data_IF_789214055473
#
_entry.id   IF_789214055473
#
_cell.length_a   1.000
_cell.length_b   1.000
_cell.length_c   1.000
_cell.angle_alpha   90.00
_cell.angle_beta   90.00
_cell.angle_gamma   90.00
#
_symmetry.space_group_name_H-M   'P 1'
#
loop_
_entity.id
_entity.type
_entity.pdbx_description
1 polymer ?
#
# COMPACT_ATOMS: atom_id res chain seq x y z
N UNK A 1 3.97 -34.45 -17.96
CA UNK A 1 2.27 -33.87 -18.23
C UNK A 1 2.05 -32.36 -18.06
N UNK A 2 2.43 -31.30 -19.52
CA UNK A 2 2.57 -30.42 -19.22
C UNK A 2 1.08 -29.69 -19.34
N UNK A 3 0.14 -28.99 -18.15
CA UNK A 3 -1.06 -28.91 -18.41
C UNK A 3 -0.55 -27.31 -18.70
N UNK A 4 -1.38 -26.82 -20.30
CA UNK A 4 -1.62 -25.28 -20.13
C UNK A 4 -2.68 -24.45 -19.84
N UNK A 5 -2.05 -23.83 -18.89
CA UNK A 5 -3.31 -22.41 -18.59
C UNK A 5 -3.32 -21.80 -19.19
N UNK A 6 -4.65 -21.90 -20.75
CA UNK A 6 -4.84 -20.87 -21.45
C UNK A 6 -5.03 -19.45 -21.41
N UNK A 7 -3.93 -18.87 -21.11
CA UNK A 7 -4.51 -17.61 -20.91
C UNK A 7 -5.16 -16.57 -21.96
N UNK A 8 -6.42 -16.33 -22.00
CA UNK A 8 -7.37 -15.98 -22.59
C UNK A 8 -6.86 -14.45 -22.53
N UNK A 9 -6.34 -13.51 -23.21
CA UNK A 9 -6.05 -12.26 -22.18
C UNK A 9 -4.96 -11.23 -22.73
N UNK A 10 -4.45 -10.96 -23.86
CA UNK A 10 -3.91 -10.25 -24.48
C UNK A 10 -4.50 -8.57 -24.22
N UNK A 11 -5.82 -9.09 -24.95
CA UNK A 11 -6.69 -7.54 -24.32
C UNK A 11 -7.07 -6.68 -23.31
N UNK A 12 -7.30 -7.68 -22.30
CA UNK A 12 -7.93 -7.43 -20.92
C UNK A 12 -6.66 -6.96 -20.32
N UNK A 13 -5.14 -7.58 -20.08
CA UNK A 13 -4.00 -6.81 -19.57
C UNK A 13 -3.21 -5.60 -19.76
N UNK A 14 -4.06 -4.83 -21.12
CA UNK A 14 -3.68 -3.46 -21.59
C UNK A 14 -4.49 -2.53 -20.99
N UNK A 15 -5.81 -2.87 -21.05
CA UNK A 15 -6.94 -2.42 -19.99
C UNK A 15 -6.56 -2.20 -18.55
N UNK A 16 -6.25 -2.87 -18.25
CA UNK A 16 -6.13 -3.12 -16.33
C UNK A 16 -5.16 -2.02 -16.12
N UNK A 17 -3.67 -2.46 -16.79
CA UNK A 17 -2.39 -1.22 -16.88
C UNK A 17 -2.99 0.20 -16.82
N UNK A 18 -3.81 0.27 -17.70
CA UNK A 18 -4.57 1.92 -18.36
C UNK A 18 -5.21 2.11 -17.35
N UNK A 19 -5.89 1.49 -15.81
CA UNK A 19 -6.94 1.71 -15.10
C UNK A 19 -5.94 2.16 -13.60
N UNK A 20 -4.81 2.15 -13.77
CA UNK A 20 -3.95 2.38 -12.57
C UNK A 20 -3.02 3.58 -13.17
N UNK A 21 -3.24 4.81 -12.61
CA UNK A 21 -2.03 5.72 -12.81
C UNK A 21 -1.29 5.51 -11.61
N UNK A 22 0.12 5.45 -11.99
CA UNK A 22 1.06 5.76 -10.63
C UNK A 22 2.25 6.69 -10.87
N UNK A 23 2.24 7.83 -9.53
CA UNK A 23 2.75 8.92 -9.56
C UNK A 23 3.46 8.51 -8.15
N UNK A 24 5.39 8.64 -8.59
CA UNK A 24 6.28 8.22 -7.93
C UNK A 24 6.76 9.13 -7.41
N UNK A 25 7.16 9.50 -6.15
CA UNK A 25 8.28 10.20 -5.80
C UNK A 25 9.64 9.65 -4.80
N UNK A 26 10.74 10.26 -5.31
CA UNK A 26 11.76 9.45 -4.55
C UNK A 26 12.42 10.13 -3.86
N UNK A 27 13.37 9.60 -2.49
CA UNK A 27 13.98 10.77 -1.25
C UNK A 27 12.73 11.57 -0.66
N UNK A 28 11.46 11.25 -0.59
CA UNK A 28 10.86 12.21 -0.26
C UNK A 28 11.05 12.41 1.22
N UNK A 29 11.03 14.12 1.06
CA UNK A 29 10.67 14.95 2.56
C UNK A 29 9.87 14.70 2.89
N UNK A 30 9.38 15.16 4.58
CA UNK A 30 8.50 15.73 5.12
C UNK A 30 7.09 16.71 4.33
N UNK A 31 8.20 18.09 3.71
CA UNK A 31 7.29 18.99 3.45
C UNK A 31 6.68 18.37 2.04
N UNK A 32 7.44 17.30 1.32
CA UNK A 32 6.66 16.94 0.04
C UNK A 32 5.36 16.36 0.09
N UNK A 33 5.22 15.65 1.28
CA UNK A 33 4.21 14.85 1.19
C UNK A 33 2.65 15.20 1.17
N UNK A 34 2.46 16.39 1.72
CA UNK A 34 1.17 17.10 1.67
C UNK A 34 0.94 18.17 0.10
N UNK A 35 1.48 18.26 -0.15
CA UNK A 35 2.14 19.14 -1.86
C UNK A 35 1.61 17.25 -2.73
N UNK A 36 2.12 16.41 -2.53
CA UNK A 36 1.98 15.52 -3.64
C UNK A 36 1.09 14.87 -3.56
N UNK A 37 0.33 15.01 -2.42
CA UNK A 37 -1.21 14.46 -1.89
C UNK A 37 -1.95 15.54 -3.19
N UNK A 38 -1.97 16.52 -2.27
CA UNK A 38 -2.35 18.07 -2.95
C UNK A 38 -2.63 17.85 -4.40
N UNK A 39 -1.44 17.49 -5.49
CA UNK A 39 -1.22 17.81 -6.62
C UNK A 39 -1.79 16.92 -7.46
N UNK A 40 -2.09 15.44 -6.96
CA UNK A 40 -2.35 14.08 -7.11
C UNK A 40 -3.67 13.66 -7.21
N UNK A 41 -4.26 14.21 -5.69
CA UNK A 41 -5.77 13.52 -5.17
C UNK A 41 -6.06 12.06 -5.68
N UNK A 42 -4.82 11.36 -4.76
CA UNK A 42 -4.64 10.11 -4.80
C UNK A 42 -5.86 8.93 -4.32
N UNK A 43 -6.08 8.12 -4.55
CA UNK A 43 -7.26 7.07 -4.33
C UNK A 43 -6.19 6.44 -3.15
N UNK A 44 -5.21 5.67 -3.53
CA UNK A 44 -3.84 5.04 -2.51
C UNK A 44 -2.91 5.50 -2.50
N UNK A 45 -2.36 5.70 -1.22
CA UNK A 45 -0.91 6.71 -0.94
C UNK A 45 -0.33 5.04 -0.53
N UNK A 46 1.10 4.86 -1.11
CA UNK A 46 1.80 4.04 -0.92
C UNK A 46 3.19 4.36 -0.15
N UNK A 47 3.22 4.31 0.47
CA UNK A 47 4.86 4.80 1.51
C UNK A 47 5.94 3.64 1.49
N UNK A 48 6.92 3.44 0.52
CA UNK A 48 8.01 1.97 0.31
C UNK A 48 9.26 2.72 1.12
N UNK A 49 9.81 2.34 2.21
CA UNK A 49 11.14 2.89 2.67
C UNK A 49 11.30 2.17 3.92
N UNK A 50 12.22 2.65 4.91
CA UNK A 50 12.60 1.80 6.54
C UNK A 50 11.71 2.75 6.96
N UNK A 51 11.17 2.14 7.95
CA UNK A 51 10.81 2.20 9.24
C UNK A 51 11.53 1.68 10.54
N UNK A 52 11.55 2.43 11.39
CA UNK A 52 12.02 2.82 12.50
C UNK A 52 11.51 1.70 13.69
N UNK A 53 12.04 1.18 14.98
CA UNK A 53 11.60 -0.49 15.63
C UNK A 53 10.36 0.81 16.89
N UNK A 54 10.47 2.18 16.74
CA UNK A 54 9.29 2.58 17.26
C UNK A 54 8.50 3.16 16.79
N UNK A 55 8.13 2.45 15.53
CA UNK A 55 6.88 2.81 14.36
C UNK A 55 7.08 3.95 13.42
N UNK A 56 7.78 4.80 13.86
CA UNK A 56 8.60 6.09 13.11
C UNK A 56 8.73 5.92 11.60
N UNK A 57 8.33 6.68 10.55
CA UNK A 57 8.83 6.27 9.21
C UNK A 57 10.40 7.18 8.93
N UNK A 58 10.95 6.55 8.16
CA UNK A 58 11.96 7.19 7.59
C UNK A 58 12.38 8.01 6.41
N UNK A 59 12.10 9.36 6.57
CA UNK A 59 12.47 10.22 5.56
C UNK A 59 13.68 10.76 5.15
N UNK A 60 13.53 11.69 4.22
CA UNK A 60 14.73 12.48 3.89
C UNK A 60 14.82 14.11 4.39
N UNK A 61 15.89 14.33 5.06
CA UNK A 61 16.35 15.90 5.46
C UNK A 61 16.87 16.65 3.87
N UNK A 62 16.69 17.67 4.07
CA UNK A 62 17.27 18.59 2.37
C UNK A 62 18.80 17.93 2.36
N UNK A 63 19.79 18.05 3.49
CA UNK A 63 21.13 17.46 3.08
C UNK A 63 21.20 15.66 2.63
N UNK A 64 19.86 14.73 2.76
CA UNK A 64 20.54 13.51 2.65
C UNK A 64 20.14 12.61 4.01
N UNK A 65 20.33 13.43 4.61
CA UNK A 65 20.28 12.41 6.37
C UNK A 65 19.03 12.12 6.60
N UNK A 66 18.89 10.87 7.54
CA UNK A 66 17.24 10.82 7.92
C UNK A 66 16.95 11.60 8.93
N UNK A 67 14.96 11.20 8.37
CA UNK A 67 14.01 12.25 9.48
C UNK A 67 13.21 11.38 9.66
N UNK A 68 13.17 11.22 11.31
CA UNK A 68 12.32 10.20 11.98
C UNK A 68 10.96 10.95 11.76
N UNK A 69 9.60 10.02 11.01
CA UNK A 69 8.45 11.06 11.37
C UNK A 69 7.35 10.42 11.90
N UNK A 70 6.76 11.24 13.07
CA UNK A 70 6.38 9.71 13.75
C UNK A 70 4.59 9.73 13.02
N UNK A 71 4.24 8.77 13.54
CA UNK A 71 2.55 7.99 13.20
C UNK A 71 1.45 9.22 13.48
N UNK A 72 1.90 10.55 14.24
CA UNK A 72 0.39 11.06 14.78
C UNK A 72 0.71 12.09 13.28
N UNK A 73 1.90 12.42 13.32
CA UNK A 73 2.42 13.45 12.15
C UNK A 73 1.70 13.05 10.58
N UNK A 74 2.14 11.16 10.46
CA UNK A 74 1.88 10.85 8.94
C UNK A 74 -0.09 10.98 8.82
N UNK A 75 -0.48 10.65 10.29
CA UNK A 75 -2.13 10.09 10.11
C UNK A 75 -2.70 11.62 10.17
N UNK A 76 -2.25 13.14 10.73
CA UNK A 76 -2.91 13.83 10.20
C UNK A 76 -2.78 14.73 9.16
N UNK A 77 -1.48 14.54 8.63
CA UNK A 77 -0.86 14.35 6.80
C UNK A 77 -2.42 13.38 6.01
N UNK A 78 -2.16 12.76 5.87
CA UNK A 78 -3.44 12.23 5.33
C UNK A 78 -4.95 12.36 5.81
N UNK A 79 -5.00 12.79 7.37
CA UNK A 79 -6.54 12.87 7.29
C UNK A 79 -6.96 14.25 6.97
N UNK A 80 -5.72 15.09 6.14
CA UNK A 80 -6.05 16.83 6.31
C UNK A 80 -5.62 17.05 4.87
N UNK A 81 -5.39 16.25 4.08
CA UNK A 81 -4.56 16.45 2.81
C UNK A 81 -5.27 16.37 1.24
N UNK A 82 -5.97 14.77 1.67
CA UNK A 82 -7.09 14.60 0.58
C UNK A 82 -8.32 13.89 1.12
N UNK A 83 -9.56 14.06 0.73
CA UNK A 83 -10.91 13.66 0.67
C UNK A 83 -11.06 12.74 -0.42
N UNK A 84 -9.82 11.92 -0.68
CA UNK A 84 -9.96 10.94 -2.21
C UNK A 84 -9.02 9.83 -1.88
N UNK A 85 -8.16 9.41 -0.34
CA UNK A 85 -7.53 9.00 -0.12
C UNK A 85 -8.50 7.78 0.58
N UNK A 86 -8.50 6.34 0.21
CA UNK A 86 -9.18 5.24 0.97
C UNK A 86 -8.60 4.54 1.15
N UNK A 87 -7.32 4.05 0.31
CA UNK A 87 -6.38 3.32 1.24
C UNK A 87 -4.73 3.75 1.13
N UNK A 88 -4.30 3.47 2.61
CA UNK A 88 -2.75 3.64 2.80
C UNK A 88 -2.10 2.43 2.85
N UNK A 89 -0.56 2.18 2.62
CA UNK A 89 -0.32 0.96 2.15
C UNK A 89 1.54 1.45 2.85
N UNK A 90 1.60 1.23 4.17
CA UNK A 90 3.05 1.20 4.59
C UNK A 90 3.95 0.07 4.32
N UNK A 91 5.14 -0.07 3.29
CA UNK A 91 5.56 -1.00 3.17
C UNK A 91 6.82 -0.72 3.55
N UNK A 92 7.01 -0.79 4.96
CA UNK A 92 8.42 -0.41 5.38
C UNK A 92 8.28 -1.41 7.26
N UNK A 93 9.13 -1.71 7.67
CA UNK A 93 9.25 -1.90 8.92
C UNK A 93 8.43 -1.78 9.99
N UNK A 94 7.90 -2.42 10.81
CA UNK A 94 7.39 -1.71 12.09
C UNK A 94 6.20 -0.51 11.73
N UNK A 95 5.51 -0.99 10.57
CA UNK A 95 4.68 0.76 10.32
C UNK A 95 3.19 0.09 10.50
N UNK A 96 3.23 -1.22 11.46
CA UNK A 96 1.68 -1.30 11.78
C UNK A 96 0.70 0.18 12.38
N UNK A 97 1.62 0.29 13.06
CA UNK A 97 1.07 1.50 14.45
C UNK A 97 0.57 2.85 13.69
N UNK A 98 0.87 2.89 12.54
CA UNK A 98 0.87 4.20 11.34
C UNK A 98 -0.26 3.65 10.72
N UNK A 99 -0.78 2.24 10.36
CA UNK A 99 -1.81 1.74 9.55
C UNK A 99 -2.83 1.43 10.45
N UNK A 100 -2.73 1.83 11.88
CA UNK A 100 -3.64 1.63 12.64
C UNK A 100 -4.24 3.05 12.97
N UNK A 101 -3.30 4.03 13.10
CA UNK A 101 -3.83 5.05 13.47
C UNK A 101 -4.14 6.14 12.02
N UNK A 102 -4.21 5.78 11.02
CA UNK A 102 -4.80 6.44 9.44
C UNK A 102 -6.05 6.19 9.62
N UNK A 103 -6.60 4.76 9.71
CA UNK A 103 -7.94 3.93 9.63
C UNK A 103 -9.21 4.99 10.17
N UNK A 104 -8.28 5.43 11.48
CA UNK A 104 -9.65 6.33 12.32
C UNK A 104 -10.27 7.83 10.99
N UNK A 105 -9.42 7.98 9.88
CA UNK A 105 -9.48 8.97 8.82
C UNK A 105 -10.40 8.50 7.45
N UNK A 106 -9.75 7.28 6.88
CA UNK A 106 -9.58 6.73 5.58
C UNK A 106 -10.82 5.10 5.78
N UNK A 107 -10.66 4.48 4.92
CA UNK A 107 -11.40 3.25 5.03
C UNK A 107 -10.42 1.98 5.31
N UNK A 108 -9.43 2.53 4.44
CA UNK A 108 -8.59 0.63 4.90
C UNK A 108 -6.74 1.22 5.22
N UNK A 109 -5.81 0.61 5.98
CA UNK A 109 -4.75 0.76 5.25
C UNK A 109 -3.97 -0.64 5.76
N UNK A 110 -2.92 -0.50 4.94
CA UNK A 110 -2.19 -2.16 5.20
C UNK A 110 -0.40 -1.55 5.97
N UNK A 111 -0.25 -1.98 6.79
CA UNK A 111 1.02 -1.68 7.49
C UNK A 111 1.88 -2.99 7.92
N UNK A 112 2.89 -3.20 8.64
CA UNK A 112 4.19 -4.25 8.57
C UNK A 112 4.27 -4.78 10.18
N UNK A 113 3.77 -5.59 10.55
CA UNK A 113 3.51 -6.12 12.17
C UNK A 113 5.80 -6.25 12.68
N UNK A 114 6.28 -6.60 11.41
CA UNK A 114 7.94 -6.66 11.93
C UNK A 114 8.81 -6.33 10.91
N UNK A 115 10.06 -6.63 10.98
CA UNK A 115 10.89 -6.65 9.70
C UNK A 115 10.65 -7.40 8.96
N UNK A 116 10.54 -6.40 7.49
CA UNK A 116 10.13 -7.26 6.53
C UNK A 116 11.10 -7.10 5.27
N UNK A 117 11.17 -8.38 4.77
CA UNK A 117 12.28 -8.30 3.60
C UNK A 117 12.22 -8.13 2.41
N UNK A 118 12.59 -7.21 1.53
CA UNK A 118 12.51 -6.45 0.46
C UNK A 118 11.78 -7.45 -0.49
N UNK A 119 12.39 -8.57 -0.47
CA UNK A 119 11.39 -9.94 -1.64
C UNK A 119 10.32 -9.98 -1.33
N UNK A 120 9.83 -10.08 -0.07
CA UNK A 120 8.88 -10.34 0.68
C UNK A 120 7.68 -9.09 0.00
N UNK A 121 8.43 -7.66 0.12
CA UNK A 121 7.90 -6.72 -0.01
C UNK A 121 6.80 -6.03 -1.42
N UNK A 122 8.37 -6.75 -2.06
CA UNK A 122 8.33 -6.35 -3.39
C UNK A 122 6.98 -7.28 -4.22
N UNK A 123 7.10 -8.87 -4.12
CA UNK A 123 5.96 -9.73 -4.17
C UNK A 123 4.35 -9.34 -3.65
N UNK A 124 5.03 -8.76 -2.32
CA UNK A 124 3.70 -8.43 -1.61
C UNK A 124 2.91 -7.45 -2.52
N UNK A 125 3.33 -6.17 -2.73
CA UNK A 125 3.00 -5.20 -3.33
C UNK A 125 2.92 -5.07 -4.89
N UNK A 126 3.97 -6.22 -5.46
CA UNK A 126 3.34 -6.86 -7.04
C UNK A 126 1.90 -7.08 -7.11
N UNK A 127 1.29 -8.39 -6.23
CA UNK A 127 0.07 -9.14 -6.59
C UNK A 127 -0.93 -7.98 -5.89
N UNK A 128 -1.10 -7.42 -4.64
CA UNK A 128 -1.65 -6.44 -4.05
C UNK A 128 -2.84 -5.76 -5.13
N UNK A 129 -1.70 -4.98 -6.05
CA UNK A 129 -1.71 -3.82 -7.27
C UNK A 129 -2.18 -4.50 -8.38
N UNK A 130 -1.50 -5.82 -8.74
CA UNK A 130 -1.97 -6.44 -10.12
C UNK A 130 -3.59 -6.84 -9.32
N UNK A 131 -4.32 -7.21 -8.39
CA UNK A 131 -5.37 -7.71 -7.89
C UNK A 131 -6.15 -6.64 -8.08
N UNK A 132 -6.17 -5.26 -7.40
CA UNK A 132 -6.47 -3.73 -7.20
C UNK A 132 -7.17 -3.59 -8.89
N UNK A 133 -6.00 -3.60 -9.82
CA UNK A 133 -6.16 -3.24 -10.96
C UNK A 133 -6.76 -4.37 -11.94
N UNK A 134 -7.46 -5.15 -11.35
CA UNK A 134 -8.52 -5.98 -11.78
C UNK A 134 -9.75 -6.00 -11.62
N UNK A 135 -10.26 -4.95 -10.49
CA UNK A 135 -10.81 -4.61 -9.86
C UNK A 135 -11.90 -5.34 -9.05
N UNK A 136 -10.96 -6.00 -8.04
CA UNK A 136 -11.24 -6.95 -7.55
C UNK A 136 -11.08 -6.49 -5.88
N UNK A 137 -12.10 -6.59 -4.73
CA UNK A 137 -11.93 -5.71 -3.48
C UNK A 137 -10.47 -6.36 -2.65
N UNK A 138 -10.61 -5.18 -1.98
CA UNK A 138 -9.28 -5.41 -1.18
C UNK A 138 -8.48 -6.21 -0.28
N UNK A 139 -10.17 -7.09 -0.11
CA UNK A 139 -10.59 -8.03 0.82
C UNK A 139 -9.51 -9.24 0.02
N UNK A 140 -10.31 -9.33 -1.47
CA UNK A 140 -9.02 -10.12 -1.79
C UNK A 140 -8.35 -10.01 -2.18
N UNK A 141 -7.82 -8.80 -2.39
CA UNK A 141 -6.57 -8.22 -3.40
C UNK A 141 -4.78 -8.78 -1.73
N UNK A 142 -5.36 -8.16 -0.71
CA UNK A 142 -4.74 -8.26 0.15
C UNK A 142 -4.37 -9.91 0.36
N UNK A 143 -5.75 -10.96 0.53
CA UNK A 143 -5.39 -12.23 0.66
C UNK A 143 -4.29 -12.67 -0.49
N UNK A 144 -4.71 -12.47 -1.28
CA UNK A 144 -3.64 -13.06 -2.69
C UNK A 144 -2.48 -12.52 -2.51
N UNK A 145 -1.92 -11.71 -2.52
CA UNK A 145 -0.93 -10.55 -1.71
C UNK A 145 -0.11 -11.50 -0.74
N UNK A 146 -0.86 -11.95 0.15
CA UNK A 146 -0.46 -13.17 1.36
C UNK A 146 0.08 -14.31 0.46
N UNK A 147 -0.74 -14.99 -0.26
CA UNK A 147 -0.48 -15.95 -0.96
C UNK A 147 0.46 -16.04 -2.18
N UNK A 148 0.58 -14.63 -2.71
CA UNK A 148 2.00 -14.57 -3.20
C UNK A 148 3.08 -14.73 -2.59
N UNK A 149 3.14 -14.63 -1.54
CA UNK A 149 4.48 -14.27 -0.22
C UNK A 149 4.67 -16.29 -0.48
N UNK A 150 3.45 -16.30 0.13
CA UNK A 150 3.76 -18.02 0.19
C UNK A 150 4.26 -18.75 -0.76
N UNK A 151 3.45 -18.82 -1.91
CA UNK A 151 4.53 -19.15 -3.07
C UNK A 151 5.49 -19.22 -3.70
N UNK A 152 6.00 -17.96 -3.15
CA UNK A 152 7.34 -17.69 -3.60
C UNK A 152 8.33 -18.78 -2.25
N UNK A 153 7.89 -19.00 -1.69
CA UNK A 153 8.31 -19.41 -0.31
C UNK A 153 9.15 -19.05 0.79
N UNK A 154 8.66 -17.87 0.33
CA UNK A 154 9.22 -16.62 1.85
C UNK A 154 8.07 -16.54 2.95
N UNK A 155 9.13 -17.08 4.10
CA UNK A 155 8.40 -16.97 5.56
C UNK A 155 8.35 -15.92 6.25
N UNK A 156 7.14 -15.08 5.30
CA UNK A 156 6.81 -13.80 5.91
C UNK A 156 5.30 -13.15 5.95
N UNK A 157 4.43 -14.15 5.28
CA UNK A 157 3.48 -13.91 4.91
C UNK A 157 2.26 -13.62 6.25
N UNK A 158 2.57 -13.14 7.71
CA UNK A 158 1.89 -13.23 8.98
C UNK A 158 2.15 -11.70 8.79
N UNK A 159 3.66 -11.11 8.73
CA UNK A 159 3.95 -9.93 8.77
C UNK A 159 2.87 -8.59 7.82
N UNK A 160 2.66 -8.67 6.56
CA UNK A 160 1.56 -7.70 6.46
C UNK A 160 0.16 -8.00 7.27
N UNK A 161 -0.16 -6.92 7.49
CA UNK A 161 -1.48 -7.01 8.22
C UNK A 161 -2.62 -5.56 7.83
N UNK A 162 -3.85 -6.39 7.70
CA UNK A 162 -4.95 -5.18 6.87
C UNK A 162 -5.86 -4.43 8.17
N UNK A 163 -5.61 -3.13 8.36
CA UNK A 163 -6.44 -2.52 9.51
C UNK A 163 -7.64 -1.69 8.73
N UNK A 164 -9.09 -1.80 8.83
CA UNK A 164 -9.95 -0.84 8.59
C UNK A 164 -10.81 -0.22 9.32
N UNK A 165 -11.21 0.99 9.27
CA UNK A 165 -12.53 1.33 9.98
C UNK A 165 -13.52 0.45 10.30
N UNK A 166 -14.37 0.84 11.21
CA UNK A 166 -14.96 0.04 11.63
C UNK A 166 -16.39 -0.39 10.82
N UNK A 167 -16.90 0.68 10.13
CA UNK A 167 -17.62 0.89 9.49
C UNK A 167 -17.30 0.21 8.06
N UNK A 168 -16.72 0.12 7.25
CA UNK A 168 -15.97 -0.49 6.42
C UNK A 168 -16.17 -2.11 5.85
N UNK A 169 -16.67 -2.40 5.11
CA UNK A 169 -16.73 -4.20 5.01
C UNK A 169 -15.57 -3.94 3.81
N UNK A 170 -14.73 -4.92 4.02
CA UNK A 170 -13.33 -4.95 3.13
C UNK A 170 -13.68 -5.65 1.42
N UNK A 171 -14.42 -6.49 1.50
CA UNK A 171 -15.20 -6.84 0.34
C UNK A 171 -15.82 -6.24 -0.19
N UNK A 172 -16.42 -5.16 -0.13
CA UNK A 172 -17.24 -4.09 -0.89
C UNK A 172 -16.61 -2.95 -1.16
N UNK A 173 -15.14 -3.02 -0.68
CA UNK A 173 -14.41 -2.08 -1.02
C UNK A 173 -13.29 -2.39 -2.57
N UNK A 174 -14.19 -1.33 -3.23
CA UNK A 174 -13.27 -1.74 -5.17
C UNK A 174 -12.45 -0.14 -4.98
N UNK A 175 -11.15 -0.28 -5.55
CA UNK A 175 -10.49 1.23 -5.72
C UNK A 175 -9.87 1.04 -6.89
N UNK A 176 -10.68 0.30 -7.87
CA UNK A 176 -10.63 0.41 -9.19
C UNK A 176 -11.39 -0.10 -10.08
N UNK A 177 -12.51 0.42 -10.60
CA UNK A 177 -13.53 -0.06 -11.54
C UNK A 177 -12.77 -0.09 -13.04
N UNK A 178 -12.79 -1.16 -13.20
CA UNK A 178 -11.93 -1.44 -14.92
C UNK A 178 -13.67 -1.80 -15.68
N UNK A 179 -13.78 -0.26 -16.53
CA UNK A 179 -14.90 -0.07 -17.76
C UNK A 179 -14.39 -1.28 -18.52
#
# INVERSE_FOLDING_TARGET
MKKYVRYKKKKRLSEFRDSIHFESRWAVRSADILQAINETNPTIVHFSGHGAENGDLVLSNPDGTPKFVSKEAISMAISTASDTVRLVVFNACFSEHQAKSVVESIEAAIGMSDSIRDDAAVTFAAQLYSTIGFGYSLEKAFKQAIAAIMLEGISQEDIPQLFKRDDVELNQVILVNPD
#
